data_IF_280658387289
#
_entry.id   IF_280658387289
#
_cell.length_a   1.000
_cell.length_b   1.000
_cell.length_c   1.000
_cell.angle_alpha   90.00
_cell.angle_beta   90.00
_cell.angle_gamma   90.00
#
_symmetry.space_group_name_H-M   'P 1'
#
loop_
_entity.id
_entity.type
_entity.pdbx_description
1 polymer ?
#
# COMPACT_ATOMS: atom_id res chain seq x y z
N UNK A 1 19.02 -16.91 45.16
CA UNK A 1 20.16 -17.21 44.94
C UNK A 1 20.45 -18.11 43.91
N UNK A 2 20.91 -17.81 42.70
CA UNK A 2 21.72 -18.37 41.57
C UNK A 2 21.83 -17.45 40.49
N UNK A 3 23.33 -17.34 40.25
CA UNK A 3 23.89 -16.07 38.91
C UNK A 3 24.14 -17.51 38.04
N UNK A 4 23.37 -17.25 36.71
CA UNK A 4 24.11 -18.50 35.74
C UNK A 4 24.63 -17.32 34.45
N UNK A 5 25.74 -16.33 34.73
CA UNK A 5 26.07 -16.15 33.48
C UNK A 5 26.78 -17.39 32.75
N UNK A 6 26.38 -17.26 31.23
CA UNK A 6 27.26 -17.62 30.13
C UNK A 6 27.00 -16.89 29.19
N UNK A 7 28.61 -16.64 29.16
CA UNK A 7 29.57 -15.90 28.07
C UNK A 7 30.00 -16.84 26.83
N UNK A 8 29.32 -16.48 25.53
CA UNK A 8 29.81 -17.29 24.65
C UNK A 8 30.89 -15.92 23.93
N UNK A 9 31.71 -15.76 23.45
CA UNK A 9 32.35 -15.17 22.45
C UNK A 9 32.33 -16.35 21.25
N UNK A 10 32.10 -15.44 19.86
CA UNK A 10 32.09 -16.04 18.78
C UNK A 10 32.74 -15.26 17.47
N UNK A 11 33.87 -15.63 17.64
CA UNK A 11 34.98 -14.69 16.47
C UNK A 11 34.57 -15.36 15.06
N UNK A 12 34.11 -14.14 13.57
CA UNK A 12 34.50 -14.88 12.06
C UNK A 12 33.84 -14.73 11.18
N UNK A 13 33.81 -14.10 10.80
CA UNK A 13 34.28 -14.53 8.94
C UNK A 13 34.15 -13.11 8.16
N UNK A 14 34.37 -12.18 7.58
CA UNK A 14 34.03 -11.17 6.27
C UNK A 14 34.56 -12.35 5.34
N UNK A 15 33.62 -11.69 4.27
CA UNK A 15 33.39 -12.55 2.86
C UNK A 15 33.10 -11.26 1.95
N UNK A 16 33.68 -10.79 1.56
CA UNK A 16 33.67 -9.46 0.11
C UNK A 16 33.46 -10.33 -0.92
N UNK A 17 32.10 -9.49 -1.48
CA UNK A 17 32.50 -9.88 -3.09
C UNK A 17 31.99 -8.83 -3.79
N UNK A 18 33.46 -8.24 -4.07
CA UNK A 18 33.50 -7.10 -5.36
C UNK A 18 33.28 -8.06 -6.63
N UNK A 19 32.62 -7.46 -7.37
CA UNK A 19 32.51 -7.97 -9.19
C UNK A 19 31.76 -6.38 -9.48
N UNK A 20 32.82 -5.49 -10.26
CA UNK A 20 33.07 -4.82 -11.19
C UNK A 20 32.62 -5.72 -12.39
N UNK A 21 32.05 -5.24 -13.18
CA UNK A 21 31.93 -5.73 -14.75
C UNK A 21 31.19 -4.55 -15.32
N UNK A 22 32.43 -3.95 -16.34
CA UNK A 22 31.59 -2.38 -17.15
C UNK A 22 31.37 -3.42 -18.42
N UNK A 23 30.64 -2.76 -19.64
CA UNK A 23 31.34 -2.95 -20.82
C UNK A 23 30.00 -1.94 -21.25
N UNK A 24 30.80 -0.72 -22.16
CA UNK A 24 30.03 0.00 -23.12
C UNK A 24 30.41 -1.03 -24.43
N UNK A 25 29.69 -0.65 -25.43
CA UNK A 25 29.40 -0.37 -26.77
C UNK A 25 28.73 0.48 -27.73
N UNK A 26 29.22 1.33 -28.52
CA UNK A 26 29.06 2.24 -29.35
C UNK A 26 28.36 2.08 -30.60
N UNK A 27 28.31 2.86 -31.70
CA UNK A 27 27.75 2.69 -32.99
C UNK A 27 26.21 3.16 -33.45
N UNK A 28 26.40 4.20 -33.44
CA UNK A 28 26.55 5.09 -34.91
C UNK A 28 25.55 5.12 -36.02
N UNK A 29 25.08 6.72 -35.81
CA UNK A 29 24.61 7.51 -37.29
C UNK A 29 23.78 6.59 -38.48
N UNK A 30 22.80 7.30 -38.84
CA UNK A 30 22.15 7.55 -40.06
C UNK A 30 20.59 8.48 -40.10
N UNK A 31 21.46 9.77 -40.59
CA UNK A 31 20.45 10.63 -41.21
C UNK A 31 20.78 10.82 -42.87
N UNK A 32 20.40 10.71 -43.50
CA UNK A 32 19.06 12.29 -43.80
C UNK A 32 18.41 12.10 -44.89
N UNK A 33 17.49 13.23 -45.14
CA UNK A 33 16.72 13.73 -46.20
C UNK A 33 15.03 13.86 -46.62
N UNK A 34 14.72 14.79 -46.90
CA UNK A 34 13.94 15.98 -47.03
C UNK A 34 12.95 15.21 -48.08
N UNK A 35 12.00 16.02 -47.61
CA UNK A 35 11.30 17.12 -49.12
C UNK A 35 10.03 17.37 -49.36
N UNK A 36 9.42 18.67 -48.54
CA UNK A 36 8.91 19.79 -49.61
C UNK A 36 7.54 19.51 -49.83
N UNK A 37 6.98 20.67 -48.93
CA UNK A 37 5.63 21.54 -49.22
C UNK A 37 3.95 20.94 -49.43
N UNK A 38 2.97 21.08 -48.84
CA UNK A 38 2.34 22.08 -49.24
C UNK A 38 1.50 22.64 -48.33
N UNK A 39 1.47 24.15 -48.65
CA UNK A 39 0.38 25.30 -47.49
C UNK A 39 -1.10 25.50 -47.98
N UNK A 40 -1.79 25.00 -47.17
CA UNK A 40 -2.80 26.19 -47.15
C UNK A 40 -3.45 26.30 -45.92
N UNK A 41 -3.97 27.78 -45.85
CA UNK A 41 -4.33 28.66 -45.07
C UNK A 41 -5.33 28.46 -44.94
N UNK A 42 -6.41 28.51 -44.16
CA UNK A 42 -7.58 28.99 -43.52
C UNK A 42 -8.05 28.92 -42.31
N UNK A 43 -7.75 30.89 -41.87
CA UNK A 43 -8.63 31.49 -40.60
C UNK A 43 -8.80 31.18 -39.41
N UNK A 44 -8.08 31.73 -38.90
CA UNK A 44 -8.58 31.93 -37.01
C UNK A 44 -9.91 32.29 -36.99
N UNK A 45 -10.52 32.50 -35.90
CA UNK A 45 -11.28 33.19 -34.89
C UNK A 45 -10.71 32.92 -33.29
N UNK A 46 -10.52 33.95 -33.29
CA UNK A 46 -9.92 34.80 -31.93
C UNK A 46 -10.63 34.31 -30.59
N UNK A 47 -9.03 33.93 -29.97
CA UNK A 47 -8.87 33.49 -28.69
C UNK A 47 -9.76 34.25 -27.36
N UNK A 48 -10.42 33.75 -26.74
CA UNK A 48 -11.29 34.29 -24.99
C UNK A 48 -10.14 33.79 -24.58
N UNK A 49 -9.45 34.60 -23.76
CA UNK A 49 -8.79 34.01 -22.84
C UNK A 49 -9.44 33.57 -21.76
N UNK A 50 -9.29 32.33 -21.43
CA UNK A 50 -9.92 31.31 -19.96
C UNK A 50 -8.40 31.33 -19.72
N UNK A 51 -8.48 31.54 -18.64
CA UNK A 51 -7.34 31.21 -17.85
C UNK A 51 -7.82 29.91 -16.71
N UNK A 52 -7.73 28.66 -17.43
CA UNK A 52 -8.16 27.72 -16.52
C UNK A 52 -6.62 27.35 -15.51
N UNK A 53 -7.06 27.52 -14.22
CA UNK A 53 -6.14 26.82 -13.58
C UNK A 53 -5.76 25.47 -14.10
N UNK A 54 -4.90 25.02 -14.56
CA UNK A 54 -4.58 23.44 -14.37
C UNK A 54 -4.61 22.76 -13.34
N UNK A 55 -5.32 22.93 -12.69
CA UNK A 55 -5.77 22.05 -11.48
C UNK A 55 -5.40 20.34 -11.96
N UNK A 56 -4.14 20.30 -11.42
CA UNK A 56 -3.46 18.79 -11.99
C UNK A 56 -4.30 18.28 -11.23
N UNK A 57 -4.92 17.22 -12.36
CA UNK A 57 -6.46 16.13 -12.28
C UNK A 57 -5.65 15.04 -11.25
N UNK A 58 -5.22 15.18 -10.06
CA UNK A 58 -5.24 14.21 -9.02
C UNK A 58 -5.93 13.20 -9.75
N UNK A 59 -5.02 11.86 -10.11
CA UNK A 59 -5.79 10.62 -10.94
C UNK A 59 -7.01 9.42 -9.59
N UNK A 60 -7.73 9.40 -9.94
CA UNK A 60 -8.90 8.72 -9.31
C UNK A 60 -8.20 7.80 -8.19
N UNK A 61 -8.28 7.84 -6.49
CA UNK A 61 -7.42 7.61 -5.93
C UNK A 61 -8.56 6.59 -4.78
N UNK A 62 -8.20 5.42 -4.44
CA UNK A 62 -9.22 4.98 -3.27
C UNK A 62 -9.45 5.69 -2.53
N UNK A 63 -8.79 6.75 -1.70
CA UNK A 63 -9.10 8.13 -1.10
C UNK A 63 -10.25 8.81 -1.87
N UNK A 64 -10.28 9.42 -2.74
CA UNK A 64 -11.22 10.22 -3.29
C UNK A 64 -12.45 9.37 -4.09
N UNK A 65 -12.18 8.61 -4.95
CA UNK A 65 -13.41 8.04 -5.85
C UNK A 65 -14.00 6.80 -4.82
N UNK A 66 -14.00 5.79 -3.92
CA UNK A 66 -14.66 5.21 -3.04
C UNK A 66 -14.92 5.25 -1.96
N UNK A 67 -16.20 4.58 -2.39
CA UNK A 67 -16.72 4.62 -0.99
C UNK A 67 -16.32 3.83 0.44
N UNK A 68 -15.12 4.43 0.90
CA UNK A 68 -14.58 2.96 1.50
C UNK A 68 -14.41 3.81 3.15
N UNK A 69 -15.29 4.33 3.36
CA UNK A 69 -15.97 4.62 5.13
C UNK A 69 -17.01 3.14 5.71
N UNK A 70 -16.16 2.95 6.49
CA UNK A 70 -18.34 1.41 7.05
C UNK A 70 -17.12 0.80 7.50
N UNK A 71 -17.82 -0.17 8.19
CA UNK A 71 -17.46 -1.56 8.60
C UNK A 71 -17.42 -2.93 8.06
N UNK A 72 -16.08 -3.60 7.70
CA UNK A 72 -15.60 -4.54 7.27
C UNK A 72 -15.65 -5.51 8.37
N UNK A 73 -15.48 -7.33 7.78
CA UNK A 73 -15.03 -8.21 8.55
C UNK A 73 -14.32 -8.96 7.86
N UNK A 74 -13.73 -9.72 8.49
CA UNK A 74 -12.67 -10.93 7.94
C UNK A 74 -12.40 -12.13 9.16
N UNK A 75 -12.71 -13.43 8.51
CA UNK A 75 -11.43 -14.53 9.73
C UNK A 75 -10.07 -14.40 9.65
N UNK A 76 -9.50 -13.69 10.09
CA UNK A 76 -8.00 -13.96 9.65
C UNK A 76 -7.32 -15.18 10.73
N UNK A 77 -5.89 -15.82 9.65
CA UNK A 77 -5.49 -16.92 10.45
C UNK A 77 -4.89 -16.66 11.70
N UNK A 78 -5.07 -17.18 12.52
CA UNK A 78 -4.50 -17.51 13.87
C UNK A 78 -3.27 -18.48 13.94
N UNK A 79 -2.17 -18.39 14.66
CA UNK A 79 -1.41 -19.75 15.17
C UNK A 79 -1.62 -20.95 15.74
N UNK A 80 -2.56 -20.83 16.70
CA UNK A 80 -3.16 -21.59 17.40
C UNK A 80 -4.18 -21.87 18.33
N UNK A 81 -5.50 -21.25 17.08
CA UNK A 81 -6.82 -21.15 17.44
C UNK A 81 -7.46 -21.68 15.82
N UNK A 82 -8.69 -21.56 15.67
CA UNK A 82 -9.22 -21.56 14.21
C UNK A 82 -9.58 -20.29 13.53
N UNK A 83 -9.29 -19.23 13.83
CA UNK A 83 -9.27 -17.95 13.12
C UNK A 83 -9.41 -17.10 14.25
N UNK A 84 -8.90 -15.47 13.56
CA UNK A 84 -9.02 -14.38 14.59
C UNK A 84 -10.49 -13.99 13.80
N UNK A 85 -11.51 -13.89 14.60
CA UNK A 85 -12.87 -12.64 13.43
C UNK A 85 -12.75 -11.08 14.09
N UNK A 86 -12.39 -10.91 12.92
CA UNK A 86 -11.56 -9.21 12.99
C UNK A 86 -12.82 -8.10 12.69
N UNK A 87 -13.30 -7.23 12.83
CA UNK A 87 -14.33 -6.31 12.62
C UNK A 87 -13.87 -4.79 12.62
N UNK A 88 -13.24 -4.28 11.55
CA UNK A 88 -12.81 -2.73 11.66
C UNK A 88 -13.72 -1.86 10.71
N UNK A 89 -13.81 -1.04 11.46
CA UNK A 89 -14.54 0.70 11.19
C UNK A 89 -13.54 1.11 10.66
N UNK A 90 -14.24 2.51 9.55
CA UNK A 90 -13.39 3.00 9.26
C UNK A 90 -14.61 4.52 9.30
N UNK A 91 -13.44 5.24 9.74
CA UNK A 91 -14.77 6.57 9.59
C UNK A 91 -14.01 7.80 8.85
N UNK A 92 -14.94 9.09 8.47
CA UNK A 92 -15.18 9.64 7.50
C UNK A 92 -13.57 10.84 8.22
N UNK A 93 -13.37 10.87 9.05
CA UNK A 93 -12.88 11.81 10.13
C UNK A 93 -11.68 11.06 10.68
N UNK A 94 -11.45 10.10 9.62
CA UNK A 94 -9.91 9.48 9.68
C UNK A 94 -9.29 8.53 11.25
N UNK A 95 -10.88 8.10 12.09
CA UNK A 95 -10.26 7.54 13.11
C UNK A 95 -10.94 5.98 12.23
N UNK A 96 -10.43 4.89 13.45
CA UNK A 96 -11.18 3.72 13.34
C UNK A 96 -11.56 3.26 14.86
N UNK A 97 -11.86 1.85 14.49
CA UNK A 97 -12.41 1.24 15.48
C UNK A 97 -11.95 -0.48 14.99
N UNK A 98 -11.21 -1.31 16.08
CA UNK A 98 -11.15 -3.03 15.35
C UNK A 98 -11.50 -3.52 16.91
N UNK A 99 -12.19 -4.78 16.45
CA UNK A 99 -12.40 -5.67 17.30
C UNK A 99 -11.33 -7.13 17.00
N UNK A 100 -10.87 -7.76 17.87
CA UNK A 100 -10.66 -9.39 17.25
C UNK A 100 -10.63 -9.82 18.37
N UNK A 101 -11.92 -11.10 17.86
CA UNK A 101 -12.40 -11.97 18.40
C UNK A 101 -11.76 -13.55 18.76
N UNK A 102 -11.07 -14.15 19.58
CA UNK A 102 -10.42 -15.82 19.17
C UNK A 102 -11.27 -16.32 18.71
N UNK A 103 -11.26 -17.11 17.84
CA UNK A 103 -12.57 -18.54 17.61
C UNK A 103 -11.60 -19.68 18.83
N UNK A 104 -13.08 -19.84 19.60
CA UNK A 104 -12.59 -20.61 20.57
C UNK A 104 -11.83 -20.79 21.67
N UNK A 105 -11.88 -19.57 21.71
CA UNK A 105 -10.90 -18.70 22.83
C UNK A 105 -11.67 -17.72 23.74
N UNK A 106 -11.80 -17.50 24.74
CA UNK A 106 -12.52 -16.11 25.82
C UNK A 106 -11.39 -15.21 26.00
N UNK A 107 -11.09 -15.15 24.51
CA UNK A 107 -10.42 -13.62 24.07
C UNK A 107 -10.76 -12.91 23.22
N UNK A 108 -10.73 -11.37 23.77
CA UNK A 108 -11.03 -10.36 22.58
C UNK A 108 -10.06 -8.87 22.96
N UNK A 109 -9.57 -9.11 21.63
CA UNK A 109 -9.45 -7.67 21.53
C UNK A 109 -9.88 -6.18 20.98
N UNK A 110 -9.65 -4.95 22.19
CA UNK A 110 -10.34 -4.10 21.16
C UNK A 110 -9.11 -2.78 21.00
N UNK A 111 -9.43 -2.35 19.66
CA UNK A 111 -8.32 -0.99 20.27
C UNK A 111 -8.63 0.33 19.28
N UNK A 112 -8.68 1.37 19.09
CA UNK A 112 -9.04 2.64 18.24
C UNK A 112 -8.16 3.20 18.10
N UNK A 113 -8.16 4.70 17.30
CA UNK A 113 -7.41 5.31 17.00
C UNK A 113 -7.47 5.94 15.88
N UNK A 114 -6.30 6.14 14.78
CA UNK A 114 -6.45 7.08 13.76
C UNK A 114 -6.03 6.15 12.44
N UNK A 115 -6.44 6.88 11.42
CA UNK A 115 -5.24 6.17 10.18
C UNK A 115 -4.89 7.29 9.34
N UNK A 116 -3.83 6.90 8.45
CA UNK A 116 -3.49 7.59 7.53
C UNK A 116 -3.19 6.76 5.94
N UNK A 117 -3.88 7.86 4.81
CA UNK A 117 -3.23 7.08 3.48
C UNK A 117 -1.76 7.47 3.37
N UNK A 118 -1.14 6.35 2.57
CA UNK A 118 0.07 7.15 1.76
C UNK A 118 -0.61 7.84 0.71
N UNK A 119 1.24 8.05 0.19
CA UNK A 119 0.95 9.24 -1.27
C UNK A 119 0.24 8.73 -2.26
N UNK A 120 0.10 7.61 -2.33
CA UNK A 120 -0.67 7.07 -3.85
C UNK A 120 -2.52 7.26 -3.52
N UNK A 121 -2.86 7.37 -1.87
CA UNK A 121 -3.88 7.08 -1.62
C UNK A 121 -4.90 6.14 -1.72
N UNK A 122 -4.34 4.99 -1.51
CA UNK A 122 -4.14 3.90 -2.12
C UNK A 122 -4.63 2.52 -0.83
N UNK A 123 -3.20 2.95 -0.28
CA UNK A 123 -3.10 2.16 1.29
C UNK A 123 -3.16 2.90 2.57
N UNK A 124 -3.89 2.28 3.49
CA UNK A 124 -4.16 3.19 4.80
C UNK A 124 -3.02 2.58 6.15
N UNK A 125 -2.25 2.91 6.79
CA UNK A 125 -2.01 2.60 7.74
C UNK A 125 -2.81 3.12 9.40
N UNK A 126 -3.36 1.70 10.00
CA UNK A 126 -3.72 2.61 11.14
C UNK A 126 -2.59 2.68 12.01
N UNK A 127 -2.97 3.70 13.20
CA UNK A 127 -2.44 3.74 14.40
C UNK A 127 -3.10 4.30 15.96
N UNK A 128 -2.95 2.66 16.06
CA UNK A 128 -3.36 2.53 17.46
C UNK A 128 -3.14 2.00 18.50
N UNK A 129 -3.40 1.91 19.38
CA UNK A 129 -2.66 1.63 20.87
C UNK A 129 -1.69 -0.27 20.36
N UNK A 130 -2.56 -0.57 19.86
CA UNK A 130 -1.94 -2.54 19.55
C UNK A 130 -1.82 -2.41 18.30
N UNK A 131 -3.01 -1.65 17.39
CA UNK A 131 -3.87 -2.40 16.05
C UNK A 131 -2.99 -1.07 15.09
N UNK A 132 -1.93 -1.79 14.82
CA UNK A 132 -0.87 -0.75 13.80
C UNK A 132 -0.32 -1.76 12.30
N UNK A 133 -2.36 -2.29 11.38
CA UNK A 133 -1.93 -2.74 10.30
C UNK A 133 -2.30 -1.95 9.24
N UNK A 134 -1.48 -2.51 8.38
CA UNK A 134 -1.84 -1.50 6.83
C UNK A 134 -2.89 -2.57 5.91
N UNK A 135 -3.62 -1.58 4.99
CA UNK A 135 -4.53 -2.32 4.48
C UNK A 135 -4.63 -1.44 2.98
N UNK A 136 -4.82 -2.28 1.95
CA UNK A 136 -5.12 -1.74 0.62
C UNK A 136 -6.33 -1.70 0.39
N UNK A 137 -6.95 -0.91 -0.19
CA UNK A 137 -8.56 -0.39 -0.12
C UNK A 137 -8.97 -0.21 -1.33
N UNK A 138 -9.86 -1.59 -1.50
CA UNK A 138 -10.46 -2.07 -2.76
C UNK A 138 -11.67 -1.54 -2.91
N UNK A 139 -12.78 -1.23 -3.53
CA UNK A 139 -14.24 -1.18 -4.17
C UNK A 139 -14.55 -2.36 -3.01
N UNK A 140 -15.96 -2.11 -1.93
CA UNK A 140 -16.73 -2.77 -1.02
C UNK A 140 -15.23 -3.86 -0.41
N UNK A 141 -14.31 -3.46 -0.17
CA UNK A 141 -13.11 -4.52 0.99
C UNK A 141 -11.89 -3.74 1.45
N UNK A 142 -11.14 -4.43 1.58
CA UNK A 142 -9.92 -4.35 2.73
C UNK A 142 -8.93 -5.30 2.23
N UNK A 143 -7.69 -4.91 1.68
CA UNK A 143 -6.97 -6.41 1.70
C UNK A 143 -5.61 -6.38 2.68
N UNK A 144 -5.34 -6.61 4.20
CA UNK A 144 -4.61 -6.40 4.88
C UNK A 144 -2.89 -7.12 4.37
N UNK A 145 -2.51 -5.93 4.70
CA UNK A 145 -0.51 -6.18 4.12
C UNK A 145 0.57 -6.43 5.49
N UNK A 146 1.03 -6.71 4.12
CA UNK A 146 2.39 -7.38 5.52
C UNK A 146 3.21 -5.57 5.89
N UNK A 147 3.68 -6.17 7.41
CA UNK A 147 4.56 -5.21 7.89
C UNK A 147 5.31 -4.08 6.86
N UNK A 148 5.62 -4.31 5.87
CA UNK A 148 6.51 -3.55 4.79
C UNK A 148 5.39 -3.19 3.61
N UNK A 149 4.25 -3.63 3.36
CA UNK A 149 3.00 -3.02 2.80
C UNK A 149 2.81 -3.63 1.52
N UNK A 150 3.14 -4.84 1.39
CA UNK A 150 2.99 -5.73 0.54
C UNK A 150 1.91 -6.64 0.40
N UNK A 151 1.04 -7.17 -0.26
CA UNK A 151 0.41 -8.02 -0.56
C UNK A 151 0.71 -9.71 0.22
N UNK A 152 0.14 -10.24 1.67
CA UNK A 152 -0.03 -11.30 1.77
C UNK A 152 -0.08 -12.40 0.64
N UNK A 153 0.88 -13.31 0.27
CA UNK A 153 1.13 -14.23 -0.56
C UNK A 153 1.06 -15.66 0.37
N UNK A 154 0.62 -16.88 -0.75
CA UNK A 154 0.65 -18.06 -0.15
C UNK A 154 -1.11 -18.79 -0.23
N UNK A 155 -1.02 -19.92 0.07
CA UNK A 155 -2.51 -21.24 0.20
C UNK A 155 -3.45 -19.91 1.04
N UNK A 156 -3.25 -19.10 2.31
CA UNK A 156 -3.67 -18.40 3.37
C UNK A 156 -4.55 -17.04 2.80
N UNK A 157 -4.01 -16.24 1.16
CA UNK A 157 -4.24 -14.89 0.78
C UNK A 157 -5.20 -14.39 1.26
N UNK A 158 -6.01 -15.04 0.46
CA UNK A 158 -7.93 -15.04 0.58
C UNK A 158 -8.64 -14.57 2.28
N UNK A 159 -7.96 -15.18 3.37
CA UNK A 159 -8.39 -14.63 4.48
C UNK A 159 -7.95 -13.16 5.16
N UNK A 160 -6.89 -12.62 4.10
CA UNK A 160 -6.86 -11.63 4.47
C UNK A 160 -7.46 -10.20 3.89
N UNK A 161 -8.65 -10.75 2.97
CA UNK A 161 -9.30 -10.05 2.20
C UNK A 161 -11.08 -9.67 3.17
N UNK A 162 -10.82 -8.39 3.81
CA UNK A 162 -12.06 -7.76 4.62
C UNK A 162 -13.22 -7.29 3.59
N UNK A 163 -14.35 -8.14 3.87
CA UNK A 163 -15.55 -7.57 3.25
C UNK A 163 -16.45 -6.24 3.82
N UNK A 164 -16.91 -5.29 3.08
CA UNK A 164 -17.44 -4.86 3.62
C UNK A 164 -19.09 -5.16 3.96
N UNK A 165 -19.58 -4.76 4.76
CA UNK A 165 -20.72 -4.91 5.78
C UNK A 165 -22.06 -4.13 4.73
#
# INVERSE_FOLDING_TARGET
MMKNKMLILGIGAALFFTSCAKDKKDGQVGEPADVVTDSTAVSQPTATDSTHAVTSAQGDTSENALDWNGTYEATVPCADCPGIKTSLTLNNDKTFSITEEYIDRKSKNEDKGSFTWDATGSIITLKGKTANYKYKVGEGMLIQLDMDGKEITGPNKDLYVFKKK
#
